data_IF_853759088115
#
_entry.id   IF_853759088115
#
_cell.length_a   1.000
_cell.length_b   1.000
_cell.length_c   1.000
_cell.angle_alpha   90.00
_cell.angle_beta   90.00
_cell.angle_gamma   90.00
#
_symmetry.space_group_name_H-M   'P 1'
#
loop_
_entity.id
_entity.type
_entity.pdbx_description
1 polymer ?
#
# COMPACT_ATOMS: atom_id res chain seq x y z
N UNK A 1 -17.04 -10.07 -12.68
CA UNK A 1 -15.55 -9.63 -13.85
C UNK A 1 -15.56 -8.02 -14.05
N UNK A 2 -16.77 -7.66 -14.17
CA UNK A 2 -15.82 -5.86 -14.63
C UNK A 2 -15.03 -5.42 -13.31
N UNK A 3 -15.08 -6.07 -11.93
CA UNK A 3 -14.67 -5.30 -10.99
C UNK A 3 -12.68 -5.47 -11.00
N UNK A 4 -12.71 -6.71 -11.56
CA UNK A 4 -11.40 -7.14 -11.45
C UNK A 4 -10.34 -6.19 -12.15
N UNK A 5 -11.06 -6.65 -13.59
CA UNK A 5 -10.21 -5.55 -15.28
C UNK A 5 -10.61 -4.08 -14.73
N UNK A 6 -11.49 -3.51 -14.11
CA UNK A 6 -11.29 -1.57 -13.28
C UNK A 6 -10.20 -1.91 -12.27
N UNK A 7 -10.35 -2.61 -11.40
CA UNK A 7 -8.99 -2.47 -10.52
C UNK A 7 -7.40 -2.74 -10.87
N UNK A 8 -7.55 -4.14 -11.80
CA UNK A 8 -5.99 -4.07 -12.49
C UNK A 8 -5.80 -2.87 -13.57
N UNK A 9 -6.76 -2.20 -14.40
CA UNK A 9 -6.31 -0.95 -15.12
C UNK A 9 -6.13 0.12 -14.04
N UNK A 10 -7.02 0.24 -12.95
CA UNK A 10 -6.16 1.71 -12.01
C UNK A 10 -5.08 1.00 -11.16
N UNK A 11 -4.55 -0.14 -10.81
CA UNK A 11 -3.12 -0.35 -10.72
C UNK A 11 -2.03 0.43 -11.53
N UNK A 12 -2.33 -0.43 -12.75
CA UNK A 12 -1.40 -0.53 -13.82
C UNK A 12 -0.94 1.39 -13.61
N UNK A 13 -2.35 2.02 -13.91
CA UNK A 13 -2.78 3.16 -14.32
C UNK A 13 -1.57 4.56 -12.99
N UNK A 14 -1.86 3.58 -11.81
CA UNK A 14 -1.48 4.25 -10.61
C UNK A 14 0.33 3.90 -11.21
N UNK A 15 0.81 3.04 -11.18
CA UNK A 15 2.70 2.73 -11.46
C UNK A 15 2.90 3.13 -12.43
N UNK A 16 2.49 3.41 -13.46
CA UNK A 16 2.83 3.81 -14.87
C UNK A 16 2.87 5.86 -14.55
N UNK A 17 1.79 5.98 -14.35
CA UNK A 17 1.83 7.45 -13.66
C UNK A 17 2.84 7.91 -12.82
N UNK A 18 3.10 6.75 -11.40
CA UNK A 18 4.10 6.85 -11.10
C UNK A 18 5.53 7.10 -11.50
N UNK A 19 5.67 5.88 -12.47
CA UNK A 19 7.00 6.00 -12.95
C UNK A 19 7.25 6.80 -14.12
N UNK A 20 6.33 7.76 -14.81
CA UNK A 20 6.12 8.65 -15.37
C UNK A 20 6.77 9.76 -15.23
N UNK A 21 6.49 10.46 -13.82
CA UNK A 21 6.51 11.45 -13.03
C UNK A 21 7.97 11.22 -12.69
N UNK A 22 8.19 10.21 -11.97
CA UNK A 22 9.77 10.29 -12.03
C UNK A 22 10.56 10.30 -12.68
N UNK A 23 10.49 9.78 -13.69
CA UNK A 23 11.37 10.02 -14.66
C UNK A 23 11.51 11.09 -15.49
N UNK A 24 10.11 12.22 -15.42
CA UNK A 24 10.08 13.54 -15.35
C UNK A 24 11.33 13.99 -14.83
N UNK A 25 11.00 13.96 -13.53
CA UNK A 25 11.51 14.65 -12.45
C UNK A 25 13.05 14.32 -12.55
N UNK A 26 13.54 13.34 -13.38
CA UNK A 26 14.64 13.19 -12.97
C UNK A 26 15.54 13.50 -14.06
N UNK A 27 15.24 13.47 -15.25
CA UNK A 27 15.05 14.54 -16.47
C UNK A 27 15.57 16.13 -15.97
N UNK A 28 14.20 16.37 -15.34
CA UNK A 28 14.14 17.96 -15.35
C UNK A 28 15.64 18.32 -14.31
N UNK A 29 16.02 17.30 -12.81
CA UNK A 29 16.87 17.78 -12.39
C UNK A 29 18.11 17.71 -12.66
N UNK A 30 18.62 16.27 -13.61
CA UNK A 30 19.36 15.92 -14.77
C UNK A 30 20.13 17.50 -15.36
N UNK A 31 18.96 17.79 -16.18
CA UNK A 31 19.27 19.13 -17.07
C UNK A 31 19.73 20.02 -16.33
N UNK A 32 18.92 20.64 -15.52
CA UNK A 32 19.02 21.90 -14.17
C UNK A 32 20.42 21.69 -13.56
N UNK A 33 21.07 20.24 -13.03
CA UNK A 33 22.31 19.59 -12.83
C UNK A 33 22.90 20.18 -13.75
N UNK A 34 23.33 19.58 -14.88
CA UNK A 34 24.43 20.04 -16.07
C UNK A 34 24.63 21.51 -16.85
N UNK A 35 23.17 22.01 -16.10
CA UNK A 35 23.16 23.57 -16.23
C UNK A 35 23.86 24.40 -15.63
N UNK A 36 23.93 24.24 -14.12
CA UNK A 36 24.20 24.92 -13.22
C UNK A 36 25.78 24.32 -12.54
N UNK A 37 26.11 23.29 -12.55
CA UNK A 37 27.20 22.46 -12.18
C UNK A 37 27.04 22.50 -10.58
N UNK A 38 26.21 22.40 -10.23
CA UNK A 38 25.64 22.56 -8.28
C UNK A 38 25.60 21.34 -7.64
N UNK A 39 26.45 21.13 -6.84
CA UNK A 39 26.74 19.91 -6.16
C UNK A 39 25.51 19.83 -5.36
N UNK A 40 24.60 20.76 -4.48
CA UNK A 40 23.10 20.35 -3.98
C UNK A 40 22.40 20.22 -5.23
N UNK A 41 22.63 20.33 -7.07
CA UNK A 41 21.20 19.96 -7.74
C UNK A 41 21.95 17.92 -7.87
N UNK A 42 22.80 17.78 -7.71
CA UNK A 42 22.85 16.43 -7.97
C UNK A 42 23.25 15.89 -7.11
N UNK A 43 22.56 16.25 -5.59
CA UNK A 43 22.51 15.87 -4.30
C UNK A 43 20.82 15.11 -4.77
N UNK A 44 20.23 15.99 -5.00
CA UNK A 44 18.56 16.17 -5.14
C UNK A 44 17.87 15.22 -6.45
N UNK A 45 19.58 15.04 -7.55
CA UNK A 45 19.08 14.18 -9.10
C UNK A 45 19.05 12.46 -8.42
N UNK A 46 20.13 12.49 -7.49
CA UNK A 46 20.48 10.97 -6.86
C UNK A 46 19.32 10.68 -5.81
N UNK A 47 18.85 11.41 -5.43
CA UNK A 47 17.53 11.49 -4.16
C UNK A 47 16.50 10.50 -5.79
N UNK A 48 15.72 11.51 -6.78
CA UNK A 48 14.88 10.51 -7.38
C UNK A 48 15.32 10.14 -8.47
N UNK A 49 16.58 9.57 -8.89
CA UNK A 49 16.94 8.39 -9.17
C UNK A 49 16.65 7.26 -8.43
N UNK A 50 16.80 7.27 -7.36
CA UNK A 50 16.49 6.36 -6.43
C UNK A 50 14.71 6.02 -6.51
N UNK A 51 14.14 7.23 -5.93
CA UNK A 51 12.87 7.43 -6.53
C UNK A 51 11.88 6.57 -7.29
N UNK A 52 12.67 6.52 -8.80
CA UNK A 52 12.56 6.01 -10.06
C UNK A 52 12.97 4.53 -9.84
N UNK A 53 13.75 4.18 -9.08
CA UNK A 53 14.10 2.82 -8.86
C UNK A 53 13.02 1.93 -8.02
N UNK A 54 13.03 2.83 -6.76
CA UNK A 54 11.57 2.34 -5.96
C UNK A 54 10.50 2.11 -6.71
N UNK A 55 9.59 3.01 -7.83
CA UNK A 55 9.01 2.97 -8.51
C UNK A 55 8.71 2.46 -9.45
N UNK A 56 9.89 2.13 -9.61
CA UNK A 56 10.34 0.89 -11.09
C UNK A 56 9.99 -0.38 -10.57
N UNK A 57 10.67 -0.83 -9.58
CA UNK A 57 10.47 -2.13 -8.38
C UNK A 57 8.45 -2.20 -8.41
N UNK A 58 8.09 -1.18 -7.98
CA UNK A 58 6.70 -1.10 -7.48
C UNK A 58 5.56 -1.41 -8.84
N UNK A 59 6.05 -0.79 -9.62
CA UNK A 59 5.53 -1.21 -11.42
C UNK A 59 6.07 -2.79 -11.57
N UNK A 60 7.43 -3.47 -11.31
CA UNK A 60 7.00 -4.74 -11.27
C UNK A 60 6.15 -5.76 -10.46
N UNK A 61 6.49 -5.24 -9.71
CA UNK A 61 5.67 -6.47 -8.07
C UNK A 61 4.08 -6.06 -8.40
N UNK A 62 3.72 -4.90 -8.61
CA UNK A 62 2.27 -4.94 -9.00
C UNK A 62 1.87 -5.61 -10.65
N UNK A 63 3.17 -5.39 -11.18
CA UNK A 63 2.66 -6.46 -12.71
C UNK A 63 2.38 -7.49 -12.57
N UNK A 64 3.54 -8.73 -11.28
CA UNK A 64 3.59 -9.85 -11.22
C UNK A 64 2.38 -9.85 -10.21
N UNK A 65 1.80 -9.42 -9.40
CA UNK A 65 0.58 -9.76 -7.88
C UNK A 65 -0.50 -9.84 -9.03
N UNK A 66 -0.50 -8.95 -10.45
CA UNK A 66 -2.03 -8.83 -11.37
C UNK A 66 -1.74 -10.18 -11.82
N UNK A 67 -0.76 -11.09 -11.84
CA UNK A 67 -0.72 -12.33 -12.90
C UNK A 67 -1.82 -13.07 -12.31
N UNK A 68 -2.60 -13.89 -13.05
CA UNK A 68 -3.40 -14.76 -12.35
C UNK A 68 -2.44 -16.11 -12.00
N UNK A 69 -3.17 -17.07 -11.13
CA UNK A 69 -3.08 -18.08 -10.51
C UNK A 69 -2.18 -19.18 -11.66
N UNK A 70 -0.74 -19.57 -11.50
CA UNK A 70 -0.09 -20.90 -11.93
C UNK A 70 0.11 -21.92 -11.64
N UNK A 71 0.50 -23.27 -12.05
CA UNK A 71 0.76 -24.43 -11.24
C UNK A 71 1.49 -24.11 -10.15
N UNK A 72 2.63 -22.99 -10.00
CA UNK A 72 3.48 -23.33 -9.14
C UNK A 72 2.90 -22.29 -8.09
N UNK A 73 1.96 -21.43 -8.34
CA UNK A 73 1.18 -20.42 -7.51
C UNK A 73 -0.14 -21.04 -7.36
N UNK A 74 -0.95 -21.76 -7.46
CA UNK A 74 -2.28 -21.90 -7.38
C UNK A 74 -3.40 -20.80 -6.50
N UNK A 75 -2.67 -20.00 -5.69
CA UNK A 75 -3.23 -19.32 -4.76
C UNK A 75 -3.27 -17.47 -5.60
N UNK A 76 -2.37 -17.72 -6.95
CA UNK A 76 -1.74 -16.24 -7.60
C UNK A 76 -1.12 -15.71 -6.54
N UNK A 77 -0.64 -14.44 -7.45
CA UNK A 77 0.52 -13.93 -6.64
C UNK A 77 0.44 -12.60 -5.99
N UNK A 78 -0.69 -12.37 -5.43
CA UNK A 78 -1.26 -10.96 -5.03
C UNK A 78 -0.87 -10.46 -3.47
N UNK A 79 0.54 -11.35 -2.79
CA UNK A 79 1.27 -11.57 -1.94
C UNK A 79 2.50 -10.81 -2.52
N UNK A 80 2.70 -10.62 -3.54
CA UNK A 80 3.88 -9.88 -4.05
C UNK A 80 3.72 -8.42 -3.94
N UNK A 81 2.49 -7.42 -3.80
CA UNK A 81 2.42 -6.70 -3.59
C UNK A 81 2.50 -6.44 -1.97
N UNK A 82 2.20 -7.33 -1.58
CA UNK A 82 2.69 -6.84 0.10
C UNK A 82 4.22 -7.28 0.53
N UNK A 83 4.52 -7.84 -0.45
CA UNK A 83 6.58 -7.73 -0.39
C UNK A 83 6.85 -6.37 -1.07
N UNK A 84 6.14 -5.85 -1.98
CA UNK A 84 6.83 -4.34 -2.89
C UNK A 84 6.59 -3.36 -1.55
N UNK A 85 5.20 -3.77 -1.17
CA UNK A 85 4.95 -2.91 0.43
C UNK A 85 6.03 -2.69 1.02
N UNK A 86 6.53 -4.20 1.42
CA UNK A 86 7.54 -4.30 2.70
C UNK A 86 9.15 -3.32 2.47
N UNK A 87 9.16 -4.30 0.58
CA UNK A 87 10.41 -3.38 0.55
C UNK A 87 10.66 -1.22 0.37
N UNK A 88 9.57 -1.04 0.26
CA UNK A 88 9.20 -0.08 0.03
C UNK A 88 9.05 0.82 0.95
N UNK A 89 8.42 0.37 2.62
CA UNK A 89 8.86 0.69 4.10
C UNK A 89 10.48 0.70 4.59
N UNK A 90 10.79 -0.30 4.01
CA UNK A 90 12.57 -0.49 4.52
C UNK A 90 13.08 0.68 4.04
N UNK A 91 12.53 1.13 2.49
CA UNK A 91 13.33 2.23 1.87
C UNK A 91 13.28 3.18 2.49
N UNK A 92 12.03 3.86 2.71
CA UNK A 92 11.55 4.65 3.27
C UNK A 92 12.03 5.03 4.70
N UNK A 93 12.32 3.96 5.35
CA UNK A 93 12.48 3.91 6.23
C UNK A 93 14.59 4.27 6.72
N UNK A 94 14.80 3.71 5.89
CA UNK A 94 16.34 4.49 5.58
C UNK A 94 16.20 5.99 4.76
N UNK A 95 15.66 6.16 4.10
CA UNK A 95 15.75 7.53 3.83
C UNK A 95 15.42 8.68 4.73
N UNK A 96 14.22 7.72 6.05
CA UNK A 96 13.99 8.83 7.31
C UNK A 96 15.20 9.10 8.01
N UNK A 97 15.79 8.04 8.16
CA UNK A 97 16.94 8.09 9.31
C UNK A 97 18.11 8.74 8.79
N UNK A 98 18.72 8.87 7.43
CA UNK A 98 19.39 9.63 7.00
C UNK A 98 18.71 10.99 7.03
N UNK A 99 17.87 11.70 6.83
CA UNK A 99 17.19 12.92 7.17
C UNK A 99 17.22 13.06 8.04
N UNK A 100 17.14 12.47 9.09
CA UNK A 100 17.04 12.48 10.92
C UNK A 100 18.11 12.94 11.03
N UNK A 101 19.04 11.90 10.37
CA UNK A 101 20.38 12.30 10.67
C UNK A 101 21.41 13.82 10.15
N UNK A 102 20.81 13.98 9.00
CA UNK A 102 21.10 15.78 8.36
C UNK A 102 20.55 16.61 8.99
N UNK A 103 19.06 16.27 9.43
CA UNK A 103 18.68 17.65 10.15
C UNK A 103 19.27 17.44 11.63
N UNK A 104 20.18 16.45 12.39
CA UNK A 104 20.83 16.88 13.49
C UNK A 104 21.76 17.61 13.47
N UNK A 105 22.88 17.26 12.17
CA UNK A 105 23.67 18.03 11.91
C UNK A 105 23.48 19.31 11.91
N UNK A 106 22.44 19.72 10.46
CA UNK A 106 22.44 21.35 10.51
C UNK A 106 21.69 21.86 11.64
N UNK A 107 21.38 21.36 12.74
CA UNK A 107 21.26 21.97 14.20
C UNK A 107 22.47 22.04 15.08
N UNK A 108 23.34 20.97 14.54
CA UNK A 108 24.91 21.21 15.83
C UNK A 108 25.68 22.67 14.63
N UNK A 109 25.28 22.11 13.05
CA UNK A 109 26.04 23.45 12.20
C UNK A 109 25.53 23.48 11.18
N UNK A 110 25.06 25.08 11.51
CA UNK A 110 24.09 26.09 10.66
C UNK A 110 24.55 26.11 9.60
N UNK A 111 24.25 25.53 8.40
CA UNK A 111 24.45 26.15 6.94
C UNK A 111 23.53 26.72 6.44
N UNK A 112 23.98 27.92 5.63
CA UNK A 112 23.36 28.75 5.18
C UNK A 112 22.48 28.02 3.78
N UNK A 113 21.41 28.35 3.42
CA UNK A 113 20.62 28.14 2.41
C UNK A 113 20.75 28.27 0.87
N UNK A 114 21.54 28.03 0.63
CA UNK A 114 22.44 28.41 -0.68
C UNK A 114 21.49 27.56 -2.00
N UNK A 115 20.15 28.20 -2.17
CA UNK A 115 19.27 27.59 -3.45
C UNK A 115 19.90 28.57 -4.61
N UNK A 116 20.12 28.23 -5.65
CA UNK A 116 20.46 28.80 -6.76
C UNK A 116 18.53 28.99 -7.05
N UNK A 117 18.55 30.57 -7.94
CA UNK A 117 17.30 30.79 -8.78
C UNK A 117 16.79 29.58 -9.48
N UNK A 118 17.82 28.62 -10.28
CA UNK A 118 17.24 27.18 -11.26
C UNK A 118 16.91 26.10 -10.21
N UNK A 119 17.32 25.98 -8.71
CA UNK A 119 16.78 25.30 -7.64
C UNK A 119 15.61 25.06 -7.32
N UNK A 120 15.49 26.92 -7.19
CA UNK A 120 14.09 27.21 -6.78
C UNK A 120 12.94 26.48 -7.62
N UNK A 121 13.09 27.02 -8.99
CA UNK A 121 12.19 26.61 -10.10
C UNK A 121 12.14 25.23 -10.42
N UNK A 122 13.01 24.28 -10.32
CA UNK A 122 12.76 23.43 -10.33
C UNK A 122 11.93 22.49 -9.34
N UNK A 123 12.32 22.86 -7.78
CA UNK A 123 11.18 22.71 -6.79
C UNK A 123 9.92 22.81 -6.44
N UNK A 124 9.44 24.13 -7.44
CA UNK A 124 8.08 24.29 -7.09
C UNK A 124 7.47 23.54 -8.71
N UNK A 125 8.15 23.53 -9.39
CA UNK A 125 7.65 22.06 -10.57
C UNK A 125 7.20 20.62 -9.99
N UNK A 126 8.41 20.50 -9.08
CA UNK A 126 8.57 18.90 -8.52
C UNK A 126 7.54 18.85 -7.57
N UNK A 127 7.42 20.16 -6.66
CA UNK A 127 6.23 20.15 -6.13
C UNK A 127 4.55 19.79 -7.04
N UNK A 128 4.50 20.55 -7.87
CA UNK A 128 3.02 20.64 -8.81
C UNK A 128 2.80 19.10 -9.06
N UNK A 129 3.95 18.98 -9.86
CA UNK A 129 3.83 17.33 -10.27
C UNK A 129 3.36 16.33 -9.11
N UNK A 130 4.32 16.46 -8.24
CA UNK A 130 3.83 15.74 -7.00
C UNK A 130 2.40 15.42 -6.45
N UNK A 131 2.19 16.47 -6.17
CA UNK A 131 0.52 16.73 -6.13
C UNK A 131 -0.38 16.30 -6.60
N UNK A 132 0.01 16.40 -8.21
CA UNK A 132 -0.95 15.68 -9.04
C UNK A 132 -0.91 14.15 -9.48
N UNK A 133 0.45 13.86 -8.48
CA UNK A 133 0.39 12.51 -8.52
C UNK A 133 -0.28 11.85 -7.61
N UNK A 134 -0.08 12.18 -6.07
CA UNK A 134 -1.08 12.26 -5.47
C UNK A 134 -2.08 12.25 -5.57
N UNK A 135 -2.75 13.11 -5.66
CA UNK A 135 -4.36 13.63 -6.21
C UNK A 135 -4.72 12.51 -6.98
N UNK A 136 -4.04 11.48 -8.26
CA UNK A 136 -4.31 10.43 -8.61
C UNK A 136 -4.15 9.07 -7.55
N UNK A 137 -3.21 8.75 -7.25
CA UNK A 137 -3.06 7.71 -6.26
C UNK A 137 -3.81 7.53 -5.22
N UNK A 138 -4.00 8.86 -4.96
CA UNK A 138 -5.11 9.26 -3.16
C UNK A 138 -6.64 8.04 -3.77
N UNK A 139 -7.17 8.55 -5.30
CA UNK A 139 -8.28 8.40 -5.61
C UNK A 139 -8.39 6.15 -6.25
N UNK A 140 -6.80 6.49 -6.44
CA UNK A 140 -6.68 4.51 -6.34
C UNK A 140 -6.56 3.62 -4.93
N UNK A 141 -5.77 4.56 -4.10
CA UNK A 141 -6.23 3.31 -3.11
C UNK A 141 -7.25 3.80 -2.49
N UNK A 142 -8.40 4.82 -2.00
CA UNK A 142 -9.35 4.72 -1.79
C UNK A 142 -10.43 3.57 -2.71
N UNK A 143 -10.40 3.60 -4.09
CA UNK A 143 -10.49 2.55 -5.12
C UNK A 143 -10.56 1.05 -5.10
N UNK A 144 -9.24 0.94 -4.30
CA UNK A 144 -8.02 -0.29 -4.77
C UNK A 144 -8.01 -0.74 -3.30
N UNK A 145 -7.40 0.03 -2.21
CA UNK A 145 -6.87 -0.54 -1.18
C UNK A 145 -5.28 -0.93 -1.13
N UNK A 146 -4.91 -1.22 -2.52
CA UNK A 146 -3.50 -1.12 -2.89
C UNK A 146 -2.38 -0.54 -1.38
N UNK A 147 -1.61 -2.04 -1.26
CA UNK A 147 -0.74 -1.44 -0.28
C UNK A 147 0.51 -1.13 -0.62
N UNK A 148 0.61 -1.27 -2.12
CA UNK A 148 1.65 -1.21 -2.85
C UNK A 148 1.55 0.11 -3.51
N UNK A 149 0.53 0.85 -3.89
CA UNK A 149 0.09 2.35 -3.81
C UNK A 149 0.48 3.08 -2.86
N UNK A 150 -0.18 2.29 -1.42
CA UNK A 150 0.19 3.13 -0.12
C UNK A 150 1.18 3.39 -0.21
N UNK A 151 2.15 2.88 0.15
CA UNK A 151 3.91 2.89 0.73
C UNK A 151 4.08 3.95 -1.13
N UNK A 152 3.90 4.11 -2.24
CA UNK A 152 4.45 4.66 -3.51
C UNK A 152 3.90 6.34 -2.69
N UNK A 153 2.66 6.18 -2.51
CA UNK A 153 2.23 7.59 -1.83
C UNK A 153 2.83 8.36 -0.25
N UNK A 154 3.30 7.45 0.33
CA UNK A 154 3.81 7.66 1.63
C UNK A 154 5.28 8.42 1.43
N UNK A 155 5.61 7.75 0.05
CA UNK A 155 7.28 8.27 -0.04
C UNK A 155 6.97 9.93 -0.77
N UNK A 156 6.55 9.74 -1.91
CA UNK A 156 5.77 11.24 -2.45
C UNK A 156 5.11 11.97 -1.76
N UNK A 157 3.93 11.61 -0.62
CA UNK A 157 4.00 12.55 0.22
C UNK A 157 5.06 13.46 1.22
N UNK A 158 6.01 12.41 1.66
CA UNK A 158 7.20 12.88 2.19
C UNK A 158 7.91 13.69 1.84
N UNK A 159 8.39 13.43 0.34
CA UNK A 159 9.16 14.63 -0.54
C UNK A 159 8.09 15.80 -0.79
N UNK A 160 7.37 15.96 -0.31
CA UNK A 160 6.13 17.34 -0.69
C UNK A 160 6.14 17.68 0.79
N UNK A 161 6.51 17.06 1.31
CA UNK A 161 6.43 17.54 3.11
C UNK A 161 8.06 18.52 3.35
N UNK A 162 8.98 17.63 2.61
CA UNK A 162 10.17 18.24 2.69
C UNK A 162 10.46 19.33 1.87
N UNK A 163 10.06 19.22 0.71
CA UNK A 163 10.24 20.46 -0.32
C UNK A 163 9.26 21.57 0.20
N UNK A 164 8.35 21.11 1.00
CA UNK A 164 7.12 22.84 1.34
C UNK A 164 8.38 23.01 2.62
N UNK A 165 8.65 22.20 3.42
CA UNK A 165 9.53 22.94 4.56
C UNK A 165 10.70 23.55 4.12
N UNK A 166 11.50 23.21 2.31
CA UNK A 166 12.61 23.85 2.35
C UNK A 166 12.20 25.54 2.31
N UNK A 167 10.76 25.23 1.38
CA UNK A 167 10.61 26.85 0.78
C UNK A 167 10.17 27.38 2.15
N UNK A 168 9.34 26.98 2.87
CA UNK A 168 9.28 27.32 4.26
C UNK A 168 10.29 28.54 4.97
N UNK A 169 11.36 27.60 4.79
CA UNK A 169 12.51 28.27 5.52
C UNK A 169 13.26 28.80 5.08
N UNK A 170 12.75 28.86 3.73
CA UNK A 170 14.21 29.78 3.02
C UNK A 170 13.03 31.27 3.02
N UNK A 171 11.47 31.05 3.33
CA UNK A 171 11.07 32.14 3.66
C UNK A 171 11.20 33.07 4.95
N UNK A 172 11.66 32.62 5.70
CA UNK A 172 11.41 32.61 6.96
C UNK A 172 13.02 33.13 7.73
N UNK A 173 14.02 32.48 6.89
CA UNK A 173 15.55 32.61 6.54
C UNK A 173 15.70 34.20 6.57
N UNK A 174 14.49 34.87 4.79
CA UNK A 174 14.77 36.11 5.04
C UNK A 174 14.63 37.06 6.89
N UNK A 175 13.49 36.20 7.73
CA UNK A 175 13.61 37.22 8.56
C UNK A 175 14.60 36.72 9.66
N UNK A 176 15.58 35.98 9.39
CA UNK A 176 16.46 36.16 10.05
C UNK A 176 16.53 34.56 10.81
N UNK A 177 15.33 33.61 10.57
CA UNK A 177 15.14 32.11 11.78
C UNK A 177 15.76 31.15 11.13
N UNK A 178 16.87 31.16 10.63
CA UNK A 178 18.05 30.01 9.63
C UNK A 178 17.41 29.06 10.49
N UNK A 179 17.49 28.92 11.92
CA UNK A 179 17.27 27.14 12.58
C UNK A 179 15.80 26.47 12.44
N UNK A 180 15.18 27.14 12.15
CA UNK A 180 13.58 26.32 12.22
C UNK A 180 13.41 25.39 10.87
N UNK A 181 14.20 25.48 9.62
CA UNK A 181 14.75 24.45 8.92
C UNK A 181 14.67 22.78 9.42
N UNK A 182 15.77 22.74 10.09
CA UNK A 182 15.92 22.08 10.48
C UNK A 182 15.01 21.02 12.11
N UNK A 183 14.80 22.07 12.68
CA UNK A 183 13.31 21.32 13.17
C UNK A 183 12.09 21.26 12.28
N UNK A 184 12.06 21.86 11.53
CA UNK A 184 10.95 21.23 10.46
C UNK A 184 11.12 20.01 9.71
N UNK A 185 12.93 19.80 9.30
CA UNK A 185 12.87 18.39 9.24
C UNK A 185 13.24 17.49 9.67
N UNK A 186 13.19 17.54 11.03
CA UNK A 186 13.69 16.53 12.26
C UNK A 186 12.16 16.14 12.16
N UNK A 187 11.05 16.90 12.57
CA UNK A 187 9.96 16.78 12.68
C UNK A 187 9.07 15.87 11.38
N UNK A 188 9.60 16.23 10.35
CA UNK A 188 9.00 15.01 9.20
C UNK A 188 9.63 14.11 9.13
N UNK A 189 11.09 13.93 9.46
CA UNK A 189 11.65 12.52 9.79
C UNK A 189 11.08 11.65 10.88
N UNK A 190 10.84 12.11 11.88
CA UNK A 190 9.76 11.36 12.66
C UNK A 190 8.29 10.53 12.43
N UNK A 191 7.84 12.01 11.55
CA UNK A 191 6.30 11.66 10.79
C UNK A 191 6.67 10.38 9.23
N UNK A 192 7.60 10.55 8.62
CA UNK A 192 8.00 9.51 7.46
C UNK A 192 8.51 8.07 8.86
N UNK A 193 9.01 8.04 9.52
CA UNK A 193 9.13 6.75 10.19
C UNK A 193 8.14 6.25 10.92
N UNK A 194 7.27 6.98 11.46
CA UNK A 194 6.22 6.38 12.45
C UNK A 194 5.05 5.56 11.01
N UNK A 195 5.04 6.22 9.93
CA UNK A 195 4.04 6.36 8.63
C UNK A 195 4.91 4.99 8.14
N UNK A 196 5.95 4.74 7.59
CA UNK A 196 6.79 3.77 7.39
C UNK A 196 6.49 2.45 8.32
N UNK A 197 6.62 2.53 9.41
CA UNK A 197 6.23 1.29 10.76
C UNK A 197 4.91 1.18 10.53
N UNK A 198 4.12 1.99 10.42
CA UNK A 198 2.35 1.39 9.99
C UNK A 198 2.41 0.97 8.91
N UNK A 199 3.10 1.58 8.02
CA UNK A 199 2.82 0.18 6.75
C UNK A 199 3.54 -0.76 7.13
N UNK A 200 4.59 -0.80 7.32
CA UNK A 200 5.43 -2.28 7.65
C UNK A 200 4.55 -3.21 8.47
N UNK A 201 4.04 -2.94 9.51
CA UNK A 201 3.32 -3.52 10.33
C UNK A 201 1.90 -4.11 9.61
N UNK A 202 1.11 -3.07 9.16
CA UNK A 202 -0.10 -3.80 8.31
C UNK A 202 0.52 -4.91 6.86
N UNK A 203 1.38 -4.39 6.16
CA UNK A 203 2.13 -5.57 5.36
C UNK A 203 1.95 -6.95 5.80
N UNK A 204 2.97 -7.19 6.59
CA UNK A 204 3.27 -8.42 7.85
C UNK A 204 2.20 -8.76 8.04
N UNK A 205 0.74 -7.96 8.69
CA UNK A 205 0.04 -8.35 8.56
C UNK A 205 -0.90 -9.32 8.04
N UNK A 206 -0.46 -8.88 6.25
CA UNK A 206 -1.27 -9.64 5.24
C UNK A 206 -0.48 -10.74 4.67
N UNK A 207 1.04 -10.54 5.36
CA UNK A 207 1.70 -11.84 5.20
C UNK A 207 1.45 -12.70 5.88
N UNK A 208 1.17 -13.08 7.23
CA UNK A 208 0.94 -13.54 8.18
C UNK A 208 -0.52 -14.12 7.78
N UNK A 209 -1.11 -13.76 6.93
CA UNK A 209 -2.64 -14.33 6.90
C UNK A 209 -3.30 -13.86 7.96
N UNK A 210 -3.55 -12.49 8.00
CA UNK A 210 -3.99 -11.44 9.01
C UNK A 210 -5.45 -11.55 8.99
N UNK A 211 -6.68 -11.50 9.79
CA UNK A 211 -8.07 -12.02 9.72
C UNK A 211 -8.87 -10.62 9.10
N UNK A 212 -9.94 -11.17 8.25
CA UNK A 212 -10.80 -9.72 7.77
C UNK A 212 -11.26 -9.16 9.20
N UNK A 213 -11.83 -8.09 9.61
CA UNK A 213 -12.32 -7.41 10.32
C UNK A 213 -13.68 -7.73 10.97
N UNK A 214 -13.72 -8.06 12.07
CA UNK A 214 -14.59 -8.52 12.52
C UNK A 214 -16.35 -9.12 12.93
N UNK A 215 -16.37 -8.05 12.25
CA UNK A 215 -17.93 -7.24 11.50
C UNK A 215 -18.29 -8.23 10.28
N UNK A 216 -17.51 -7.50 9.25
CA UNK A 216 -17.17 -8.35 8.02
C UNK A 216 -17.45 -10.15 8.07
N UNK A 217 -16.64 -10.43 9.20
CA UNK A 217 -16.19 -12.12 9.53
C UNK A 217 -17.74 -13.16 10.01
N UNK A 218 -18.47 -11.59 10.81
CA UNK A 218 -19.87 -11.92 11.75
C UNK A 218 -20.62 -11.76 10.79
N UNK A 219 -20.84 -10.67 9.85
CA UNK A 219 -21.91 -11.43 8.21
C UNK A 219 -22.04 -11.98 7.47
N UNK A 220 -20.55 -12.72 7.39
CA UNK A 220 -20.42 -13.90 6.54
C UNK A 220 -21.01 -15.10 7.24
N UNK A 221 -21.05 -15.42 8.56
CA UNK A 221 -21.81 -16.34 9.25
C UNK A 221 -23.04 -15.87 9.27
N UNK A 222 -23.43 -14.81 9.63
CA UNK A 222 -24.95 -14.96 9.04
C UNK A 222 -25.50 -15.32 8.10
N UNK A 223 -24.87 -14.73 6.27
CA UNK A 223 -25.49 -14.91 4.96
C UNK A 223 -25.64 -16.62 5.59
N UNK A 224 -24.00 -17.35 5.77
CA UNK A 224 -24.30 -18.89 5.69
C UNK A 224 -25.32 -19.73 6.46
N UNK A 225 -25.60 -19.29 7.67
CA UNK A 225 -26.87 -19.00 8.63
C UNK A 225 -28.26 -19.15 7.97
N UNK A 226 -28.14 -18.05 7.30
CA UNK A 226 -29.44 -17.84 6.38
C UNK A 226 -29.88 -19.14 5.28
N UNK A 227 -29.41 -19.76 4.53
CA UNK A 227 -29.13 -20.70 3.43
C UNK A 227 -30.22 -22.17 4.06
N UNK A 228 -31.37 -22.02 3.83
CA UNK A 228 -31.94 -22.91 4.40
C UNK A 228 -31.48 -24.11 4.22
N UNK A 229 -31.67 -25.21 4.94
CA UNK A 229 -30.99 -26.55 5.39
C UNK A 229 -29.58 -26.39 6.54
N UNK A 230 -29.01 -25.24 6.75
CA UNK A 230 -27.68 -25.14 7.64
C UNK A 230 -28.36 -25.12 8.64
N UNK A 231 -27.66 -25.76 9.60
CA UNK A 231 -27.99 -26.21 11.03
C UNK A 231 -27.02 -25.11 11.97
N UNK A 232 -26.38 -24.70 11.56
CA UNK A 232 -24.69 -23.90 12.21
C UNK A 232 -23.85 -23.53 10.88
N UNK A 233 -22.67 -22.86 11.65
CA UNK A 233 -21.50 -22.47 10.98
C UNK A 233 -20.45 -22.27 12.17
N UNK A 234 -19.39 -22.96 12.13
CA UNK A 234 -18.15 -22.33 12.78
C UNK A 234 -16.92 -22.75 12.14
N UNK A 235 -15.41 -22.23 12.92
CA UNK A 235 -14.44 -21.90 12.47
C UNK A 235 -14.26 -21.36 11.14
N UNK A 236 -14.97 -20.34 11.14
CA UNK A 236 -14.58 -19.71 9.91
C UNK A 236 -12.89 -18.87 9.99
N UNK A 237 -12.53 -18.49 8.94
CA UNK A 237 -11.26 -18.90 8.96
C UNK A 237 -10.86 -17.73 7.46
N UNK A 238 -10.54 -16.30 7.40
CA UNK A 238 -10.56 -15.24 6.51
C UNK A 238 -9.26 -15.12 6.66
N UNK A 239 -8.33 -14.64 5.23
CA UNK A 239 -7.51 -14.00 4.77
C UNK A 239 -7.33 -12.97 3.35
N UNK A 240 -6.28 -12.33 3.32
CA UNK A 240 -6.26 -11.30 2.34
C UNK A 240 -4.90 -11.68 1.38
N UNK A 241 -4.89 -11.63 0.36
CA UNK A 241 -3.96 -12.04 -0.82
C UNK A 241 -4.69 -10.72 -1.69
N UNK A 242 -4.17 -9.58 -1.71
CA UNK A 242 -3.81 -8.58 -2.52
C UNK A 242 -5.33 -7.92 -2.97
N UNK A 243 -6.26 -8.26 -3.52
CA UNK A 243 -7.43 -7.86 -3.62
C UNK A 243 -8.20 -9.20 -3.60
N UNK A 244 -8.04 -9.85 -3.48
CA UNK A 244 -8.77 -11.24 -2.96
C UNK A 244 -8.75 -11.96 -2.14
N UNK A 245 -10.01 -11.98 -1.42
CA UNK A 245 -10.49 -12.71 0.03
C UNK A 245 -10.19 -13.90 0.00
N UNK A 246 -9.87 -14.78 0.72
CA UNK A 246 -9.94 -16.03 0.89
C UNK A 246 -10.49 -16.58 2.35
N UNK A 247 -11.70 -17.17 2.06
CA UNK A 247 -12.71 -17.72 3.20
C UNK A 247 -12.72 -19.16 3.30
N UNK A 248 -12.61 -19.23 4.59
CA UNK A 248 -12.99 -21.26 4.55
C UNK A 248 -13.62 -21.34 5.93
N UNK A 249 -14.76 -21.85 5.69
CA UNK A 249 -15.75 -22.11 6.98
C UNK A 249 -16.63 -23.69 6.75
N UNK A 250 -16.60 -24.11 7.95
CA UNK A 250 -17.43 -25.27 8.29
C UNK A 250 -19.01 -25.38 8.57
N UNK A 251 -19.83 -25.83 7.48
CA UNK A 251 -21.15 -25.87 8.03
C UNK A 251 -21.40 -27.32 8.25
N UNK A 252 -22.50 -26.77 9.48
CA UNK A 252 -23.09 -28.39 9.98
C UNK A 252 -24.49 -28.32 9.21
N UNK A 253 -24.58 -29.53 8.91
CA UNK A 253 -25.55 -30.33 7.98
C UNK A 253 -26.20 -31.60 8.35
N UNK A 254 -27.40 -32.41 8.59
CA UNK A 254 -27.85 -33.47 8.92
C UNK A 254 -27.13 -34.49 7.94
N UNK A 255 -26.39 -35.35 9.12
CA UNK A 255 -25.95 -36.63 8.47
C UNK A 255 -26.66 -37.53 7.97
N UNK A 256 -27.91 -37.17 7.72
CA UNK A 256 -28.79 -38.07 6.27
C UNK A 256 -28.46 -37.75 5.18
N UNK A 257 -27.99 -36.41 5.15
CA UNK A 257 -27.78 -36.15 3.88
C UNK A 257 -27.21 -36.56 2.51
N UNK A 258 -27.24 -36.98 1.70
CA UNK A 258 -26.44 -37.56 0.57
C UNK A 258 -25.70 -36.61 0.22
N UNK A 259 -24.44 -36.86 -0.33
CA UNK A 259 -23.06 -35.73 -0.56
C UNK A 259 -23.65 -35.20 -2.15
N UNK A 260 -24.80 -35.18 -2.50
CA UNK A 260 -24.45 -34.31 -3.58
C UNK A 260 -26.03 -33.11 -3.02
N UNK A 261 -26.61 -33.45 -1.96
CA UNK A 261 -27.67 -32.48 -1.38
C UNK A 261 -26.81 -31.36 -0.55
N UNK A 262 -25.94 -32.37 0.32
CA UNK A 262 -24.98 -31.74 0.75
C UNK A 262 -24.31 -30.42 0.25
N UNK A 263 -23.50 -31.11 -1.10
CA UNK A 263 -22.69 -30.09 -2.24
C UNK A 263 -24.00 -29.33 -2.33
N UNK A 264 -25.02 -29.46 -2.90
CA UNK A 264 -25.58 -28.13 -3.40
C UNK A 264 -25.92 -27.26 -2.07
N UNK A 265 -26.32 -27.10 -1.04
CA UNK A 265 -26.67 -26.36 0.07
C UNK A 265 -25.03 -25.45 0.60
N UNK A 266 -24.00 -25.99 0.43
CA UNK A 266 -22.65 -25.64 -0.13
C UNK A 266 -22.32 -24.67 -1.21
N UNK A 267 -22.43 -24.98 -2.21
CA UNK A 267 -22.80 -23.81 -3.34
C UNK A 267 -23.49 -23.20 -2.61
N UNK A 268 -25.02 -23.26 -2.24
CA UNK A 268 -25.72 -21.58 -2.24
C UNK A 268 -25.12 -20.78 -0.50
N UNK A 269 -24.42 -21.45 0.35
CA UNK A 269 -23.90 -20.74 0.85
C UNK A 269 -22.34 -19.82 0.45
N UNK A 270 -21.83 -20.35 -0.43
CA UNK A 270 -20.56 -20.10 -1.09
C UNK A 270 -21.25 -18.76 -1.85
N UNK A 271 -22.25 -18.94 -3.09
CA UNK A 271 -23.11 -18.13 -3.75
C UNK A 271 -23.37 -16.94 -3.20
N UNK A 272 -23.99 -17.12 -1.91
CA UNK A 272 -24.48 -16.36 -0.76
C UNK A 272 -23.63 -15.32 -0.57
N UNK A 273 -22.71 -15.69 -0.13
CA UNK A 273 -21.38 -14.34 0.73
C UNK A 273 -20.88 -13.96 -0.79
N UNK A 274 -20.59 -14.61 -1.35
CA UNK A 274 -20.09 -14.36 -3.02
C UNK A 274 -21.06 -13.28 -3.86
N UNK A 275 -22.09 -13.02 -3.65
CA UNK A 275 -22.86 -12.19 -3.62
C UNK A 275 -22.72 -10.78 -3.35
N UNK A 276 -22.80 -10.79 -1.55
CA UNK A 276 -22.33 -9.31 -1.02
C UNK A 276 -20.95 -8.86 -1.28
N UNK A 277 -20.12 -10.17 -1.16
CA UNK A 277 -18.60 -10.02 -1.07
C UNK A 277 -18.41 -10.34 -2.86
N UNK A 278 -18.19 -9.57 -3.64
CA UNK A 278 -17.56 -10.57 -4.78
C UNK A 278 -15.66 -10.34 -5.08
N UNK A 279 -15.46 -10.18 -3.74
CA UNK A 279 -13.73 -10.33 -3.94
C UNK A 279 -13.79 -11.72 -3.37
N UNK A 280 -14.64 -11.99 -2.35
CA UNK A 280 -14.72 -13.68 -1.62
C UNK A 280 -14.30 -14.63 -2.74
N UNK A 281 -13.12 -15.22 -2.11
CA UNK A 281 -12.88 -16.88 -2.64
C UNK A 281 -13.69 -17.72 -1.77
N UNK A 282 -14.69 -18.41 -1.70
CA UNK A 282 -15.04 -19.61 -0.56
C UNK A 282 -14.75 -20.70 -0.64
N UNK A 283 -14.48 -21.70 0.28
CA UNK A 283 -14.19 -23.02 0.65
C UNK A 283 -14.81 -23.54 1.47
N UNK A 284 -15.90 -24.35 1.69
CA UNK A 284 -17.10 -24.81 2.26
C UNK A 284 -16.55 -26.08 2.84
N UNK A 285 -16.29 -26.22 3.72
CA UNK A 285 -16.32 -27.57 4.42
C UNK A 285 -17.86 -28.35 4.90
N UNK A 286 -18.18 -29.50 4.68
CA UNK A 286 -19.73 -29.78 5.01
C UNK A 286 -19.36 -31.19 6.38
N UNK A 287 -19.75 -30.33 7.70
CA UNK A 287 -19.56 -31.47 8.82
C UNK A 287 -20.91 -31.79 9.33
N UNK A 288 -21.49 -33.11 9.27
CA UNK A 288 -22.42 -33.88 10.27
C UNK A 288 -22.04 -33.37 11.29
N UNK A 289 -23.77 -32.81 11.70
CA UNK A 289 -23.69 -32.45 13.26
C UNK A 289 -23.29 -33.61 14.31
N UNK A 290 -23.16 -34.03 14.39
CA UNK A 290 -22.62 -35.48 15.00
C UNK A 290 -21.12 -35.42 15.41
N UNK A 291 -20.19 -34.75 14.42
CA UNK A 291 -18.55 -34.49 14.64
C UNK A 291 -18.49 -33.26 15.35
N UNK A 292 -19.65 -32.17 15.53
CA UNK A 292 -19.28 -30.92 15.72
C UNK A 292 -19.41 -30.80 17.46
N UNK A 293 -18.08 -31.02 18.07
CA UNK A 293 -17.93 -30.54 19.34
C UNK A 293 -18.79 -29.73 19.87
N UNK A 294 -19.73 -29.83 20.84
CA UNK A 294 -20.27 -28.53 21.53
C UNK A 294 -19.15 -27.69 22.24
N UNK A 295 -18.70 -26.82 21.88
CA UNK A 295 -17.62 -25.98 22.48
C UNK A 295 -18.19 -25.93 23.96
N UNK A 296 -17.52 -26.53 24.83
CA UNK A 296 -17.29 -26.59 26.56
C UNK A 296 -17.52 -24.58 26.64
N UNK A 297 -18.96 -24.14 27.47
CA UNK A 297 -18.88 -22.89 27.56
C UNK A 297 -17.63 -22.35 28.70
#
# INVERSE_FOLDING_TARGET
MSTTAEHSRLLRLATRASLAVATTLILAKGVAWWLSGSVSLLAGLTDSLLDGAASFLNLLAVHYALRPADDDHRYGHGKAEALSGMAQALFITVSGVLIAVQAVERIQNPEPLGAPLLGMVVMVVSIALTIALLTLQYRVIKATGSAAIRADSLHYRSDLLLNASILVALTLAYFGWQQLDAYFGLGIAVYILWSAFQIARETISVLMDAELPADVSTQMLVLACEVPGVLGAHDLRTRISGNHWFVQLHLELPGSLTLSVAHAICDQVADAIHKQFPKAEVLVHADPQEVVKQASA
#
